data_IF_881684512628
#
_entry.id   IF_881684512628
#
_cell.length_a   1.000
_cell.length_b   1.000
_cell.length_c   1.000
_cell.angle_alpha   90.00
_cell.angle_beta   90.00
_cell.angle_gamma   90.00
#
_symmetry.space_group_name_H-M   'P 1'
#
loop_
_entity.id
_entity.type
_entity.pdbx_description
1 polymer ?
#
# COMPACT_ATOMS: atom_id res chain seq x y z
N UNK A 1 -17.35 32.16 28.34
CA UNK A 1 -17.07 30.68 28.61
C UNK A 1 -18.17 30.09 29.91
N UNK A 2 -19.56 30.49 30.01
CA UNK A 2 -20.17 29.78 31.10
C UNK A 2 -22.17 29.27 30.24
N UNK A 3 -21.68 29.65 28.80
CA UNK A 3 -23.06 29.55 27.55
C UNK A 3 -24.27 28.28 28.32
N UNK A 4 -23.09 27.40 28.78
CA UNK A 4 -23.79 26.02 28.62
C UNK A 4 -23.66 25.46 30.40
N UNK A 5 -23.41 26.06 31.00
CA UNK A 5 -23.18 26.36 32.50
C UNK A 5 -25.33 25.77 32.93
N UNK A 6 -25.59 25.09 34.06
CA UNK A 6 -26.99 25.28 34.62
C UNK A 6 -27.16 26.52 36.00
N UNK A 7 -25.82 26.60 36.39
CA UNK A 7 -25.59 27.57 37.15
C UNK A 7 -24.20 28.78 36.71
N UNK A 8 -24.53 29.99 36.05
CA UNK A 8 -23.46 30.64 35.53
C UNK A 8 -22.10 31.07 36.74
N UNK A 9 -22.86 30.98 38.06
CA UNK A 9 -21.56 30.94 38.99
C UNK A 9 -21.66 30.28 39.68
N UNK A 10 -21.70 29.01 39.51
CA UNK A 10 -21.25 27.25 40.30
C UNK A 10 -19.85 26.72 39.87
N UNK A 11 -19.58 25.79 39.92
CA UNK A 11 -18.41 25.72 40.09
C UNK A 11 -18.21 24.91 38.62
N UNK A 12 -17.35 24.83 37.64
CA UNK A 12 -17.15 24.18 36.39
C UNK A 12 -16.74 23.21 36.30
N UNK A 13 -17.96 22.04 36.73
CA UNK A 13 -17.66 20.46 36.67
C UNK A 13 -19.39 19.74 36.04
N UNK A 14 -18.85 18.34 35.98
CA UNK A 14 -19.81 17.41 34.75
C UNK A 14 -21.35 17.46 35.60
N UNK A 15 -21.36 17.97 37.19
CA UNK A 15 -22.50 18.54 37.36
C UNK A 15 -23.52 19.65 37.15
N UNK A 16 -23.12 20.82 36.84
CA UNK A 16 -23.11 21.96 36.39
C UNK A 16 -23.25 22.04 35.00
N UNK A 17 -23.16 20.81 34.14
CA UNK A 17 -23.04 21.43 32.61
C UNK A 17 -24.74 21.05 32.54
N UNK A 18 -24.97 21.81 31.45
CA UNK A 18 -26.78 22.36 30.84
C UNK A 18 -27.09 20.96 30.09
N UNK A 19 -27.84 20.32 29.87
CA UNK A 19 -28.56 19.69 28.82
C UNK A 19 -28.01 19.30 27.69
N UNK A 20 -27.96 20.73 26.96
CA UNK A 20 -27.68 21.47 25.86
C UNK A 20 -26.06 20.99 25.32
N UNK A 21 -25.32 21.61 26.60
CA UNK A 21 -23.94 21.54 26.96
C UNK A 21 -23.95 20.03 26.16
N UNK A 22 -24.39 18.94 27.30
CA UNK A 22 -23.84 17.47 27.29
C UNK A 22 -23.93 17.21 25.75
N UNK A 23 -25.37 17.67 25.28
CA UNK A 23 -25.71 17.50 23.75
C UNK A 23 -24.45 18.05 22.71
N UNK A 24 -24.06 18.85 23.04
CA UNK A 24 -23.01 19.14 21.97
C UNK A 24 -21.77 18.82 22.76
N UNK A 25 -21.53 18.60 23.13
CA UNK A 25 -20.07 17.79 23.88
C UNK A 25 -20.11 16.44 23.50
N UNK A 26 -21.05 15.57 23.63
CA UNK A 26 -21.47 14.54 22.92
C UNK A 26 -21.18 14.61 21.22
N UNK A 27 -21.92 15.20 20.57
CA UNK A 27 -22.00 15.98 19.39
C UNK A 27 -20.62 15.91 18.79
N UNK A 28 -19.67 16.39 19.85
CA UNK A 28 -18.61 17.12 19.43
C UNK A 28 -17.48 15.55 19.49
N UNK A 29 -17.78 14.98 20.35
CA UNK A 29 -16.97 13.58 20.85
C UNK A 29 -17.65 12.72 19.53
N UNK A 30 -18.28 12.32 19.14
CA UNK A 30 -18.98 11.45 18.07
C UNK A 30 -18.42 11.63 17.32
N UNK A 31 -18.39 13.22 16.34
CA UNK A 31 -17.51 13.81 15.20
C UNK A 31 -16.29 13.64 15.39
N UNK A 32 -15.58 13.47 16.32
CA UNK A 32 -14.35 13.11 16.59
C UNK A 32 -13.53 11.69 16.57
N UNK A 33 -14.93 10.50 17.26
CA UNK A 33 -14.55 9.33 17.13
C UNK A 33 -14.72 8.84 15.63
N UNK A 34 -16.04 9.42 15.14
CA UNK A 34 -16.54 9.29 13.50
C UNK A 34 -15.02 10.15 12.67
N UNK A 35 -14.62 10.93 12.68
CA UNK A 35 -13.11 11.06 11.88
C UNK A 35 -11.59 10.01 12.74
N UNK A 36 -11.21 9.64 13.46
CA UNK A 36 -10.52 8.94 14.14
C UNK A 36 -10.37 7.25 13.49
N UNK A 37 -12.39 7.21 13.26
CA UNK A 37 -12.47 6.14 12.55
C UNK A 37 -13.10 5.75 11.18
N UNK A 38 -12.64 6.54 10.60
CA UNK A 38 -12.61 6.80 8.96
C UNK A 38 -11.60 5.93 8.43
N UNK A 39 -11.33 4.86 8.12
CA UNK A 39 -10.71 4.05 7.40
C UNK A 39 -10.94 4.56 6.11
N UNK A 40 -10.19 5.59 4.89
CA UNK A 40 -10.28 5.54 3.70
C UNK A 40 -9.35 4.56 3.32
N UNK A 41 -9.47 3.84 1.74
CA UNK A 41 -8.89 2.99 1.13
C UNK A 41 -8.59 3.77 -0.28
N UNK A 42 -7.13 4.16 -0.38
CA UNK A 42 -7.02 4.72 -1.91
C UNK A 42 -6.64 3.55 -3.00
N UNK A 43 -6.86 3.35 -3.74
CA UNK A 43 -6.12 2.65 -4.88
C UNK A 43 -5.87 3.02 -5.93
N UNK A 44 -4.95 3.12 -6.44
CA UNK A 44 -3.66 3.84 -7.03
C UNK A 44 -3.09 2.81 -8.18
N UNK A 45 -3.30 2.70 -9.96
CA UNK A 45 -2.35 2.59 -10.83
C UNK A 45 -1.57 2.74 -10.72
N UNK A 46 -0.58 2.01 -10.51
CA UNK A 46 1.06 2.52 -10.56
C UNK A 46 1.76 1.90 -12.04
N UNK A 47 1.72 0.66 -12.37
CA UNK A 47 1.82 0.51 -14.23
C UNK A 47 1.02 -0.54 -14.65
N UNK A 48 0.99 -0.30 -16.10
CA UNK A 48 -0.09 -1.17 -16.71
C UNK A 48 0.60 -2.07 -17.66
N UNK A 49 0.43 -3.40 -18.28
CA UNK A 49 0.78 -3.94 -19.43
C UNK A 49 -0.32 -4.62 -20.00
N UNK A 50 0.31 -5.56 -21.00
CA UNK A 50 -1.31 -6.36 -21.85
C UNK A 50 -1.98 -6.96 -21.25
N UNK A 51 -1.25 -7.47 -19.92
CA UNK A 51 -1.63 -9.06 -19.00
C UNK A 51 -2.00 -8.59 -18.13
N UNK A 52 -1.07 -7.46 -17.23
CA UNK A 52 -1.36 -7.32 -15.76
C UNK A 52 -1.07 -6.08 -15.65
N UNK A 53 -1.53 -5.29 -14.20
CA UNK A 53 -1.82 -4.21 -13.51
C UNK A 53 -1.41 -4.71 -12.62
N UNK A 54 -0.23 -3.52 -12.19
CA UNK A 54 -0.10 -3.06 -10.94
C UNK A 54 -1.11 -2.25 -9.75
N UNK A 55 -1.69 -2.43 -8.34
CA UNK A 55 -2.04 -1.86 -7.70
C UNK A 55 -1.26 -1.56 -6.46
N UNK A 56 -1.58 0.02 -5.76
CA UNK A 56 -1.02 0.20 -4.92
C UNK A 56 -2.44 0.77 -3.82
N UNK A 57 -2.52 -0.07 -2.73
CA UNK A 57 -3.28 0.25 -1.97
C UNK A 57 -2.90 1.18 -0.89
N UNK A 58 -3.33 1.99 -0.78
CA UNK A 58 -3.04 2.71 0.54
C UNK A 58 -4.39 3.11 1.63
N UNK A 59 -3.90 2.29 2.86
CA UNK A 59 -5.38 2.41 4.00
C UNK A 59 -4.87 3.86 4.48
N UNK A 60 -6.03 5.21 4.58
CA UNK A 60 -5.75 5.96 6.01
C UNK A 60 -6.49 5.71 6.81
N UNK A 61 -6.06 6.04 8.17
CA UNK A 61 -6.51 6.42 9.48
C UNK A 61 -6.61 7.18 9.82
N UNK A 62 -7.80 8.43 10.64
CA UNK A 62 -7.74 9.75 10.92
C UNK A 62 -6.83 10.55 9.65
N UNK A 63 -7.01 10.82 8.56
CA UNK A 63 -6.11 10.90 7.53
C UNK A 63 -4.74 10.89 7.22
N UNK A 64 -4.14 9.80 8.17
CA UNK A 64 -2.71 9.58 7.95
C UNK A 64 -2.61 8.34 7.44
N UNK A 65 -1.62 8.04 7.08
CA UNK A 65 -0.94 6.58 6.05
C UNK A 65 -0.60 5.32 7.21
N UNK A 66 -1.86 4.95 7.49
CA UNK A 66 -1.63 3.48 8.57
C UNK A 66 -0.81 2.18 7.23
N UNK A 67 -1.28 1.88 6.54
CA UNK A 67 -0.62 0.79 5.59
C UNK A 67 -0.75 1.32 4.04
N UNK A 68 0.26 0.11 3.33
CA UNK A 68 -0.18 0.00 1.99
C UNK A 68 0.30 -1.52 1.13
N UNK A 69 -0.16 -1.76 0.58
CA UNK A 69 -0.28 -3.22 -0.15
C UNK A 69 -0.17 -2.99 -1.90
N UNK A 70 0.84 -3.60 -2.32
CA UNK A 70 0.66 -3.98 -3.94
C UNK A 70 0.31 -5.56 -3.97
N UNK A 71 -1.01 -5.24 -4.84
CA UNK A 71 -1.49 -5.99 -5.58
C UNK A 71 -1.44 -5.94 -6.98
N UNK A 72 -1.82 -7.38 -7.34
CA UNK A 72 -1.56 -7.67 -9.68
C UNK A 72 -3.25 -7.65 -9.75
N UNK A 73 -3.81 -7.12 -10.55
CA UNK A 73 -4.81 -7.63 -11.27
C UNK A 73 -4.38 -8.47 -12.53
N UNK A 74 -4.63 -9.59 -12.61
CA UNK A 74 -4.47 -10.49 -13.83
C UNK A 74 -5.54 -10.51 -14.88
N UNK A 75 -5.40 -9.25 -15.82
CA UNK A 75 -6.33 -9.17 -16.62
C UNK A 75 -6.99 -10.69 -17.40
N UNK A 76 -6.23 -11.43 -17.36
CA UNK A 76 -6.94 -12.74 -18.22
C UNK A 76 -7.92 -13.64 -17.51
N UNK A 77 -7.50 -13.28 -16.25
CA UNK A 77 -8.64 -14.35 -15.20
C UNK A 77 -9.23 -13.11 -14.47
N UNK A 78 -9.15 -11.40 -14.70
CA UNK A 78 -10.11 -10.70 -13.92
C UNK A 78 -9.57 -10.92 -11.90
N UNK A 79 -8.94 -11.81 -11.82
CA UNK A 79 -8.82 -11.87 -10.68
C UNK A 79 -7.15 -10.62 -9.98
N UNK A 80 -7.69 -10.41 -9.29
CA UNK A 80 -6.91 -9.17 -7.89
C UNK A 80 -5.78 -9.64 -6.70
N UNK A 81 -4.56 -9.83 -6.61
CA UNK A 81 -4.18 -10.97 -5.59
C UNK A 81 -2.94 -9.99 -5.04
N UNK A 82 -2.42 -10.10 -4.26
CA UNK A 82 -1.48 -9.91 -3.37
C UNK A 82 -0.06 -9.99 -4.30
N UNK A 83 0.64 -9.51 -4.11
CA UNK A 83 2.30 -9.47 -4.57
C UNK A 83 3.46 -9.80 -3.31
N UNK A 84 4.06 -10.53 -3.15
CA UNK A 84 5.00 -10.36 -1.82
C UNK A 84 6.14 -9.92 -2.88
N UNK A 85 7.04 -8.92 -2.58
CA UNK A 85 8.18 -8.23 -3.14
C UNK A 85 9.36 -8.14 -2.37
N UNK A 86 9.34 -8.51 -1.83
CA UNK A 86 10.55 -9.43 -0.78
C UNK A 86 11.19 -8.00 -0.48
N UNK A 87 12.80 -8.28 -0.85
CA UNK A 87 13.61 -6.75 -0.81
C UNK A 87 13.81 -6.05 -2.00
N UNK A 88 13.08 -6.33 -2.93
CA UNK A 88 12.70 -5.03 -4.02
C UNK A 88 11.70 -3.85 -3.97
N UNK A 89 12.11 -2.59 -4.26
CA UNK A 89 11.61 -1.30 -4.14
C UNK A 89 11.07 -1.12 -5.04
N UNK A 90 9.49 -1.54 -5.34
CA UNK A 90 8.51 -1.68 -6.66
C UNK A 90 8.73 0.06 -6.87
N UNK A 91 8.61 1.18 -5.63
CA UNK A 91 8.36 2.44 -5.87
C UNK A 91 9.44 3.60 -6.68
N UNK A 92 10.78 2.57 -7.02
CA UNK A 92 12.25 3.05 -7.35
C UNK A 92 12.25 2.82 -8.57
N UNK A 93 11.58 1.66 -9.08
CA UNK A 93 11.99 1.10 -10.36
C UNK A 93 11.29 2.54 -11.44
N UNK A 94 11.97 2.00 -12.64
CA UNK A 94 11.06 2.58 -13.67
C UNK A 94 9.68 2.56 -14.22
N UNK A 95 8.79 2.97 -14.99
CA UNK A 95 7.66 2.88 -15.37
C UNK A 95 7.63 1.33 -16.84
N UNK A 96 9.14 1.47 -17.38
CA UNK A 96 9.55 0.63 -18.44
C UNK A 96 9.80 -0.56 -17.84
N UNK A 97 10.55 -0.85 -16.34
CA UNK A 97 11.06 -1.76 -15.80
C UNK A 97 9.84 -2.53 -15.49
N UNK A 98 8.86 -2.14 -14.08
CA UNK A 98 8.17 -2.34 -13.79
C UNK A 98 6.71 -3.04 -15.45
N UNK A 99 6.72 -2.55 -15.93
CA UNK A 99 5.88 -2.71 -17.45
C UNK A 99 6.57 -3.93 -18.19
N UNK A 100 7.64 -4.30 -18.05
CA UNK A 100 8.52 -5.87 -18.69
C UNK A 100 8.53 -6.79 -17.44
N UNK A 101 8.43 -5.87 -16.07
CA UNK A 101 8.09 -7.57 -15.34
C UNK A 101 6.54 -7.53 -14.82
N UNK A 102 5.86 -7.08 -15.72
CA UNK A 102 4.24 -7.30 -15.20
C UNK A 102 4.01 -7.83 -17.03
N UNK A 103 4.72 -7.88 -17.92
CA UNK A 103 4.35 -8.50 -18.78
C UNK A 103 4.91 -10.40 -18.96
N UNK A 104 5.93 -10.49 -17.88
CA UNK A 104 6.47 -11.37 -17.34
C UNK A 104 7.60 -11.40 -18.11
N UNK A 105 8.46 -10.56 -18.96
CA UNK A 105 9.99 -11.10 -19.53
C UNK A 105 10.74 -10.92 -17.66
N UNK A 106 12.11 -11.00 -18.28
CA UNK A 106 13.00 -11.11 -16.76
C UNK A 106 13.49 -9.31 -17.07
N UNK A 107 13.55 -8.76 -15.88
CA UNK A 107 13.89 -7.10 -15.76
C UNK A 107 15.11 -7.43 -14.39
N UNK A 108 16.09 -6.67 -14.76
CA UNK A 108 16.83 -6.03 -14.03
C UNK A 108 15.59 -5.15 -13.16
N UNK A 109 16.14 -5.12 -11.70
CA UNK A 109 15.75 -4.35 -10.83
C UNK A 109 16.23 -4.35 -9.85
N UNK A 110 16.58 -2.57 -8.99
CA UNK A 110 17.17 -2.13 -7.89
C UNK A 110 16.46 -2.97 -6.58
N UNK A 111 17.18 -3.67 -5.99
CA UNK A 111 16.57 -3.61 -4.19
C UNK A 111 16.94 -2.94 -3.16
N UNK A 112 15.99 -2.62 -2.31
CA UNK A 112 15.95 -1.53 -1.14
C UNK A 112 17.90 -1.33 -0.83
N UNK A 113 18.73 -2.07 -0.93
CA UNK A 113 20.23 -1.96 -0.61
C UNK A 113 20.71 -1.43 -1.50
N UNK A 114 20.27 -1.02 -2.90
CA UNK A 114 20.79 -0.28 -4.14
C UNK A 114 21.37 -1.61 -4.74
N UNK A 115 21.48 -2.56 -4.62
CA UNK A 115 22.09 -3.99 -5.18
C UNK A 115 21.01 -4.11 -6.86
N UNK A 116 21.83 -4.22 -7.99
CA UNK A 116 20.69 -5.06 -9.17
C UNK A 116 20.58 -6.12 -8.79
N UNK A 117 19.20 -7.18 -9.42
CA UNK A 117 19.74 -8.09 -9.61
C UNK A 117 18.09 -8.29 -10.94
N UNK A 118 18.63 -9.32 -11.45
CA UNK A 118 17.57 -9.81 -12.50
C UNK A 118 16.62 -10.80 -11.82
N UNK A 119 15.31 -9.94 -12.14
CA UNK A 119 14.14 -11.16 -11.44
C UNK A 119 12.71 -11.16 -12.29
N UNK A 120 11.89 -11.93 -12.05
CA UNK A 120 10.68 -12.24 -13.05
C UNK A 120 9.64 -12.45 -12.14
N UNK A 121 8.39 -12.35 -12.02
CA UNK A 121 7.02 -12.35 -11.89
C UNK A 121 6.62 -13.41 -11.88
N UNK A 122 6.48 -14.33 -10.65
CA UNK A 122 5.47 -16.01 -10.68
C UNK A 122 4.86 -15.81 -9.70
N UNK A 123 3.42 -16.95 -9.89
CA UNK A 123 2.47 -17.10 -9.57
C UNK A 123 3.48 -17.87 -8.42
N UNK A 124 2.17 -17.53 -7.11
CA UNK A 124 2.67 -18.38 -5.78
C UNK A 124 1.37 -19.12 -5.42
N UNK A 125 1.36 -19.57 -4.33
CA UNK A 125 -0.11 -20.45 -3.40
C UNK A 125 -0.43 -18.90 -2.72
N UNK A 126 -0.04 -18.36 -2.36
CA UNK A 126 -0.42 -16.90 -1.91
C UNK A 126 -0.70 -15.88 -2.79
N UNK A 127 -0.67 -15.71 -3.78
CA UNK A 127 -0.59 -14.63 -4.84
C UNK A 127 0.46 -14.91 -6.17
N UNK A 128 1.07 -13.11 -6.14
CA UNK A 128 1.83 -13.29 -7.10
C UNK A 128 2.98 -13.18 -6.16
N UNK A 129 4.80 -13.31 -6.57
CA UNK A 129 5.93 -12.84 -6.42
C UNK A 129 6.95 -12.99 -6.99
N UNK A 130 7.72 -12.20 -6.55
CA UNK A 130 8.96 -11.19 -7.81
C UNK A 130 9.91 -12.85 -7.26
N UNK A 131 10.92 -13.50 -7.86
CA UNK A 131 11.91 -14.16 -7.43
C UNK A 131 13.39 -13.67 -8.58
N UNK A 132 14.61 -13.92 -8.01
CA UNK A 132 15.55 -13.79 -8.66
C UNK A 132 15.57 -14.95 -9.61
N UNK A 133 16.22 -14.82 -10.76
CA UNK A 133 16.37 -15.58 -11.91
C UNK A 133 17.91 -15.68 -11.53
N UNK A 134 17.88 -17.36 -11.25
CA UNK A 134 19.19 -18.04 -10.85
C UNK A 134 20.34 -18.10 -12.80
N UNK A 135 20.98 -16.93 -12.87
CA UNK A 135 21.86 -16.99 -13.50
C UNK A 135 22.52 -18.08 -13.77
N UNK A 136 21.87 -19.43 -14.89
CA UNK A 136 22.79 -19.84 -15.34
C UNK A 136 23.78 -19.57 -16.15
N UNK A 137 25.16 -19.34 -15.80
CA UNK A 137 26.56 -19.58 -16.79
C UNK A 137 26.52 -20.48 -17.66
N UNK A 138 26.06 -20.30 -18.87
CA UNK A 138 26.90 -20.82 -20.14
C UNK A 138 28.15 -20.40 -20.20
N UNK A 139 29.22 -21.21 -19.78
CA UNK A 139 30.10 -21.04 -19.80
C UNK A 139 30.61 -22.33 -21.22
N UNK A 140 30.39 -21.51 -21.81
CA UNK A 140 30.19 -22.19 -23.65
C UNK A 140 32.04 -21.50 -23.67
N UNK A 141 33.00 -22.89 -23.35
CA UNK A 141 34.38 -22.65 -23.63
C UNK A 141 34.48 -22.50 -25.27
N UNK A 142 34.96 -21.46 -25.73
CA UNK A 142 35.50 -21.47 -26.58
C UNK A 142 36.62 -21.53 -26.78
N UNK A 143 36.90 -22.92 -26.07
CA UNK A 143 38.69 -23.65 -26.23
C UNK A 143 38.32 -24.57 -27.51
N UNK A 144 37.80 -24.35 -28.91
CA UNK A 144 38.33 -24.88 -30.43
C UNK A 144 39.14 -24.29 -30.54
N UNK A 145 40.56 -23.57 -30.67
CA UNK A 145 41.66 -24.97 -31.07
C UNK A 145 41.07 -25.05 -32.23
N UNK A 146 41.93 -23.83 -33.25
CA UNK A 146 42.97 -24.34 -34.40
C UNK A 146 43.85 -23.27 -34.21
#
# INVERSE_FOLDING_TARGET
MREYAKNPFGALDKENISAEGMDKWAAVTNKYMEMKTNISTKQIELQSSGCKTLIYDVFYSSGQKESSHYRILDKSTGKTESINVGDIDLEKQSPETLKKLLSGQQTEMTNKSGTNSLVTLNKTITGWGISAVKQVFNSADNSAGI
#
